data_IF_671027534530
#
_entry.id   IF_671027534530
#
_cell.length_a   1.000
_cell.length_b   1.000
_cell.length_c   1.000
_cell.angle_alpha   90.00
_cell.angle_beta   90.00
_cell.angle_gamma   90.00
#
_symmetry.space_group_name_H-M   'P 1'
#
loop_
_entity.id
_entity.type
_entity.pdbx_description
1 polymer ?
#
# COMPACT_ATOMS: atom_id res chain seq x y z
N UNK A 1 15.01 -64.87 -37.87
CA UNK A 1 15.31 -63.87 -38.37
C UNK A 1 15.43 -61.92 -37.79
N UNK A 2 16.75 -61.50 -38.12
CA UNK A 2 16.93 -60.68 -36.72
C UNK A 2 15.69 -59.58 -37.20
N UNK A 3 15.42 -58.99 -36.22
CA UNK A 3 14.77 -57.66 -36.64
C UNK A 3 15.29 -56.51 -36.74
N UNK A 4 14.64 -55.69 -37.89
CA UNK A 4 15.44 -54.40 -38.33
C UNK A 4 15.27 -53.38 -37.55
N UNK A 5 16.62 -52.87 -37.35
CA UNK A 5 16.95 -51.98 -36.73
C UNK A 5 15.82 -50.69 -36.29
N UNK A 6 15.25 -50.02 -35.45
CA UNK A 6 14.57 -48.95 -35.77
C UNK A 6 15.25 -47.47 -35.75
N UNK A 7 14.99 -47.06 -37.26
CA UNK A 7 15.67 -46.21 -37.82
C UNK A 7 15.31 -44.37 -37.25
N UNK A 8 14.27 -44.82 -35.92
CA UNK A 8 14.73 -43.21 -35.26
C UNK A 8 15.03 -42.90 -33.52
N UNK A 9 16.06 -43.92 -33.25
CA UNK A 9 16.87 -44.16 -32.03
C UNK A 9 17.98 -43.42 -31.99
N UNK A 10 18.10 -42.47 -33.05
CA UNK A 10 19.32 -41.16 -33.13
C UNK A 10 18.63 -39.83 -32.82
N UNK A 11 16.99 -39.98 -33.62
CA UNK A 11 16.57 -38.78 -34.02
C UNK A 11 15.16 -38.65 -33.25
N UNK A 12 15.01 -38.89 -32.15
CA UNK A 12 13.98 -38.48 -31.03
C UNK A 12 14.68 -36.95 -30.73
N UNK A 13 14.34 -36.08 -31.69
CA UNK A 13 13.99 -34.46 -31.25
C UNK A 13 13.48 -34.95 -29.76
N UNK A 14 13.53 -35.10 -28.49
CA UNK A 14 12.68 -34.93 -27.45
C UNK A 14 11.40 -33.77 -27.38
N UNK A 15 10.27 -33.82 -27.72
CA UNK A 15 9.01 -32.87 -28.01
C UNK A 15 9.27 -32.38 -26.69
N UNK A 16 9.52 -31.60 -26.24
CA UNK A 16 9.14 -31.20 -24.66
C UNK A 16 7.90 -30.52 -24.61
N UNK A 17 7.11 -30.77 -23.82
CA UNK A 17 5.89 -29.78 -23.13
C UNK A 17 5.89 -29.09 -22.16
N UNK A 18 6.53 -27.72 -23.01
CA UNK A 18 6.63 -26.35 -22.25
C UNK A 18 5.50 -26.11 -22.08
N UNK A 19 4.97 -25.62 -20.31
CA UNK A 19 4.68 -24.41 -20.17
C UNK A 19 4.62 -23.22 -20.62
N UNK A 20 3.93 -22.41 -21.52
CA UNK A 20 3.84 -21.17 -21.58
C UNK A 20 2.65 -20.26 -20.63
N UNK A 21 3.68 -19.11 -19.90
CA UNK A 21 2.73 -18.41 -19.42
C UNK A 21 1.89 -17.21 -20.06
N UNK A 22 1.27 -16.50 -19.61
CA UNK A 22 0.92 -14.85 -20.34
C UNK A 22 2.04 -13.98 -20.39
N UNK A 23 2.30 -13.94 -19.47
CA UNK A 23 4.08 -13.15 -19.02
C UNK A 23 4.87 -13.35 -20.09
N UNK A 24 5.42 -14.62 -20.66
CA UNK A 24 5.86 -14.88 -22.44
C UNK A 24 5.06 -14.73 -23.29
N UNK A 25 4.37 -14.93 -23.48
CA UNK A 25 3.31 -14.82 -24.55
C UNK A 25 3.21 -13.13 -24.86
N UNK A 26 3.15 -12.44 -23.81
CA UNK A 26 2.93 -10.81 -24.12
C UNK A 26 4.48 -10.13 -24.09
N UNK A 27 5.58 -10.76 -23.79
CA UNK A 27 6.77 -10.24 -23.71
C UNK A 27 7.82 -10.66 -25.10
N UNK A 28 7.52 -12.44 -25.25
CA UNK A 28 7.81 -13.34 -26.08
C UNK A 28 6.97 -13.18 -27.52
N UNK A 29 5.67 -13.29 -27.76
CA UNK A 29 4.70 -13.78 -28.65
C UNK A 29 4.64 -13.12 -29.77
N UNK A 30 4.52 -13.68 -30.64
CA UNK A 30 3.77 -12.93 -32.28
C UNK A 30 2.91 -11.71 -32.13
N UNK A 31 1.99 -11.70 -31.16
CA UNK A 31 0.87 -11.02 -30.98
C UNK A 31 1.85 -10.01 -29.74
N UNK A 32 2.57 -10.04 -28.86
CA UNK A 32 2.93 -9.79 -28.00
C UNK A 32 3.12 -7.88 -27.50
N UNK A 33 3.29 -7.34 -28.88
CA UNK A 33 3.03 -5.86 -28.73
C UNK A 33 1.91 -5.48 -28.99
N UNK A 34 0.74 -6.05 -28.86
CA UNK A 34 -1.09 -6.20 -29.05
C UNK A 34 -1.15 -5.96 -28.04
N UNK A 35 -1.02 -7.41 -26.86
CA UNK A 35 -1.45 -7.64 -25.55
C UNK A 35 -0.37 -6.48 -24.67
N UNK A 36 0.48 -6.14 -24.57
CA UNK A 36 0.96 -5.22 -24.06
C UNK A 36 0.53 -3.87 -23.82
N UNK A 37 0.09 -3.50 -25.67
CA UNK A 37 -0.86 -1.99 -25.41
C UNK A 37 -1.97 -2.53 -24.56
N UNK A 38 -3.04 -3.07 -25.36
CA UNK A 38 -4.29 -3.43 -23.80
C UNK A 38 -3.98 -3.41 -22.76
N UNK A 39 -3.18 -4.13 -22.11
CA UNK A 39 -2.59 -4.33 -20.78
C UNK A 39 -2.43 -2.72 -20.01
N UNK A 40 -1.51 -1.70 -20.94
CA UNK A 40 -1.32 -0.61 -20.66
C UNK A 40 -2.79 0.07 -20.53
N UNK A 41 -3.72 0.24 -21.84
CA UNK A 41 -4.46 0.92 -21.68
C UNK A 41 -5.71 0.56 -20.61
N UNK A 42 -5.54 -0.48 -20.34
CA UNK A 42 -6.56 -1.27 -19.40
C UNK A 42 -6.40 -0.96 -18.26
N UNK A 43 -4.76 -0.58 -17.44
CA UNK A 43 -3.91 -0.24 -16.64
C UNK A 43 -4.46 1.43 -16.47
N UNK A 44 -3.96 2.00 -17.17
CA UNK A 44 -4.29 3.63 -17.95
C UNK A 44 -5.44 4.00 -17.18
N UNK A 45 -6.55 3.24 -17.95
CA UNK A 45 -8.25 3.26 -17.63
C UNK A 45 -8.19 3.40 -16.40
N UNK A 46 -8.19 2.42 -16.25
CA UNK A 46 -7.93 1.79 -14.13
C UNK A 46 -7.87 2.91 -13.30
N UNK A 47 -6.85 3.48 -13.47
CA UNK A 47 -5.94 4.60 -12.85
C UNK A 47 -6.39 5.93 -13.05
N UNK A 48 -6.96 6.39 -14.14
CA UNK A 48 -7.67 7.47 -14.52
C UNK A 48 -9.26 7.14 -13.54
N UNK A 49 -9.57 5.82 -13.73
CA UNK A 49 -11.65 5.86 -13.27
C UNK A 49 -11.05 5.92 -11.95
N UNK A 50 -10.34 5.55 -11.19
CA UNK A 50 -9.91 5.60 -9.99
C UNK A 50 -9.49 6.83 -9.07
N UNK A 51 -8.55 7.19 -10.18
CA UNK A 51 -8.37 9.11 -9.80
C UNK A 51 -9.49 10.03 -9.75
N UNK A 52 -10.73 9.63 -10.64
CA UNK A 52 -11.58 10.65 -10.97
C UNK A 52 -12.83 10.08 -10.09
N UNK A 53 -13.33 8.83 -9.58
CA UNK A 53 -13.73 8.49 -8.51
C UNK A 53 -13.46 9.28 -6.78
N UNK A 54 -12.20 9.62 -6.68
CA UNK A 54 -11.65 10.42 -5.57
C UNK A 54 -12.23 11.74 -5.45
N UNK A 55 -11.49 12.07 -6.94
CA UNK A 55 -11.62 13.85 -7.39
C UNK A 55 -13.48 14.22 -7.29
N UNK A 56 -14.45 13.14 -7.77
CA UNK A 56 -15.68 13.46 -8.22
C UNK A 56 -16.24 13.40 -6.42
N UNK A 57 -15.70 12.56 -5.93
CA UNK A 57 -16.33 12.54 -4.32
C UNK A 57 -15.78 13.94 -3.61
N UNK A 58 -14.57 14.05 -3.52
CA UNK A 58 -13.87 15.59 -2.99
C UNK A 58 -14.84 16.65 -3.19
N UNK A 59 -15.06 17.12 -4.69
CA UNK A 59 -15.81 18.04 -5.30
C UNK A 59 -17.14 18.27 -4.65
N UNK A 60 -18.13 17.32 -4.44
CA UNK A 60 -19.40 17.02 -4.41
C UNK A 60 -19.46 17.70 -2.65
N UNK A 61 -18.40 17.68 -2.29
CA UNK A 61 -18.51 17.59 -0.45
C UNK A 61 -18.75 19.06 -0.71
N UNK A 62 -18.05 19.75 -1.28
CA UNK A 62 -17.80 21.48 -1.48
C UNK A 62 -19.20 22.59 -1.96
N UNK A 63 -20.18 21.73 -2.19
CA UNK A 63 -21.21 22.29 -2.90
C UNK A 63 -23.06 22.26 -2.26
N UNK A 64 -22.90 21.95 -0.64
CA UNK A 64 -24.15 21.57 -0.67
C UNK A 64 -24.36 22.06 1.17
N UNK A 65 -24.48 23.56 1.34
CA UNK A 65 -25.09 24.23 1.93
C UNK A 65 -26.69 24.28 1.99
N UNK A 66 -27.62 23.42 2.51
CA UNK A 66 -29.14 23.18 3.12
C UNK A 66 -29.52 22.39 3.45
N UNK A 67 -29.88 21.66 4.74
CA UNK A 67 -30.56 20.89 4.91
C UNK A 67 -32.09 20.31 4.81
N UNK A 68 -32.87 19.44 5.19
CA UNK A 68 -32.53 17.99 5.31
C UNK A 68 -33.74 16.93 4.39
N UNK A 69 -33.05 16.09 4.74
CA UNK A 69 -34.06 14.42 4.06
C UNK A 69 -33.39 13.09 4.07
N UNK A 70 -34.05 12.25 5.07
CA UNK A 70 -33.98 11.24 5.29
C UNK A 70 -33.80 9.81 4.35
N UNK A 71 -32.44 8.83 3.78
CA UNK A 71 -31.85 7.62 4.65
C UNK A 71 -30.73 6.73 3.35
N UNK A 72 -30.26 6.11 4.26
CA UNK A 72 -29.79 5.03 3.38
C UNK A 72 -28.41 5.05 2.50
N UNK A 73 -27.34 5.64 2.51
CA UNK A 73 -25.94 4.90 2.32
C UNK A 73 -24.81 5.13 3.12
N UNK A 74 -24.79 3.54 2.93
CA UNK A 74 -23.84 3.03 3.88
C UNK A 74 -22.67 3.89 4.63
N UNK A 75 -22.17 4.18 5.64
CA UNK A 75 -21.35 5.02 6.02
C UNK A 75 -19.58 4.97 5.99
N UNK A 76 -19.58 3.58 4.80
CA UNK A 76 -18.27 3.20 5.41
C UNK A 76 -16.96 3.58 4.46
N UNK A 77 -17.48 4.43 3.27
CA UNK A 77 -16.61 4.58 2.15
C UNK A 77 -16.42 5.99 2.23
N UNK A 78 -16.49 7.01 2.74
CA UNK A 78 -16.26 8.14 2.64
C UNK A 78 -14.80 8.29 4.07
N UNK A 79 -15.29 7.76 5.52
CA UNK A 79 -14.29 7.75 6.38
C UNK A 79 -12.93 6.89 6.09
N UNK A 80 -12.60 5.78 5.15
CA UNK A 80 -11.49 5.41 5.60
C UNK A 80 -10.53 6.05 4.48
N UNK A 81 -10.78 7.25 4.07
CA UNK A 81 -10.00 7.60 3.49
C UNK A 81 -9.23 9.06 4.00
N UNK A 82 -9.39 9.77 4.95
CA UNK A 82 -9.14 10.42 6.44
C UNK A 82 -8.19 9.88 6.94
N UNK A 83 -8.81 8.42 7.33
CA UNK A 83 -7.68 7.99 8.16
C UNK A 83 -6.49 7.78 7.25
N UNK A 84 -6.23 7.34 6.17
CA UNK A 84 -5.17 6.84 5.35
C UNK A 84 -3.99 8.49 5.62
N UNK A 85 -4.59 9.15 5.67
CA UNK A 85 -3.72 11.20 5.55
C UNK A 85 -3.03 10.89 7.03
N UNK A 86 -4.06 10.49 7.80
CA UNK A 86 -3.08 10.89 9.34
C UNK A 86 -1.60 10.19 9.24
N UNK A 87 -0.68 11.56 9.63
CA UNK A 87 0.54 11.30 9.65
C UNK A 87 1.49 12.21 8.05
N UNK A 88 0.25 12.16 6.85
CA UNK A 88 0.79 12.92 5.74
C UNK A 88 1.03 14.69 5.93
N UNK A 89 2.25 14.79 5.06
CA UNK A 89 2.49 16.46 5.78
C UNK A 89 1.89 16.73 4.08
N UNK A 90 1.55 18.32 4.49
CA UNK A 90 1.17 18.74 3.63
C UNK A 90 2.34 20.15 3.00
N UNK A 91 1.98 20.48 1.35
CA UNK A 91 2.94 21.34 1.23
C UNK A 91 2.44 22.78 1.77
N UNK A 92 2.95 23.72 2.26
CA UNK A 92 2.33 25.32 2.90
C UNK A 92 2.28 25.98 1.81
N UNK A 93 1.64 27.56 1.93
CA UNK A 93 1.67 27.97 0.94
C UNK A 93 2.97 28.99 1.05
N UNK A 94 3.83 28.46 1.83
CA UNK A 94 5.62 28.95 2.06
C UNK A 94 6.40 27.85 1.44
N UNK A 95 5.42 26.86 0.65
CA UNK A 95 6.59 26.09 -0.15
C UNK A 95 7.46 24.61 0.86
N UNK A 96 6.90 24.93 2.24
CA UNK A 96 7.25 24.04 3.30
C UNK A 96 6.47 23.00 3.54
N UNK A 97 6.95 21.76 3.88
CA UNK A 97 6.35 20.56 4.21
C UNK A 97 5.54 20.95 5.72
N UNK A 98 4.80 20.55 6.17
CA UNK A 98 4.01 20.89 7.44
C UNK A 98 3.29 19.43 7.83
N UNK A 99 3.34 19.15 8.81
CA UNK A 99 2.57 18.43 9.25
C UNK A 99 0.89 18.28 9.40
N UNK A 100 0.44 17.50 8.92
CA UNK A 100 -1.50 17.78 9.26
C UNK A 100 -1.44 17.68 10.60
N UNK A 101 -2.00 18.90 11.24
CA UNK A 101 -2.37 19.68 12.34
C UNK A 101 -3.53 18.34 12.40
N UNK A 102 -3.89 17.98 13.67
CA UNK A 102 -4.89 16.99 14.95
C UNK A 102 -6.10 17.68 13.67
N UNK A 103 -6.82 17.05 12.88
CA UNK A 103 -7.55 17.22 12.48
C UNK A 103 -8.97 16.75 13.43
N UNK A 104 -10.06 17.74 13.95
CA UNK A 104 -11.04 18.37 14.61
C UNK A 104 -11.79 16.72 15.11
N UNK A 105 -11.29 16.08 15.84
CA UNK A 105 -12.22 14.86 16.51
C UNK A 105 -13.49 14.51 15.66
N UNK A 106 -13.26 13.57 14.46
CA UNK A 106 -14.41 12.38 14.99
C UNK A 106 -13.74 10.94 14.90
N UNK A 107 -13.22 10.80 16.63
CA UNK A 107 -13.14 9.71 16.49
C UNK A 107 -13.77 8.53 16.33
N UNK A 108 -12.88 8.14 14.96
CA UNK A 108 -12.86 6.44 15.52
C UNK A 108 -11.71 5.61 14.85
N UNK A 109 -11.08 6.07 15.91
CA UNK A 109 -9.82 5.11 16.73
C UNK A 109 -9.77 3.59 15.95
N UNK A 110 -9.43 3.89 15.33
CA UNK A 110 -9.06 2.41 14.52
C UNK A 110 -8.53 1.42 15.84
N UNK A 111 -10.19 0.46 16.41
CA UNK A 111 -9.18 -0.48 17.66
C UNK A 111 -8.40 -1.53 17.07
N UNK A 112 -7.71 -1.37 15.91
CA UNK A 112 -7.00 -2.41 15.47
C UNK A 112 -5.24 -1.89 15.24
N UNK A 113 -4.49 -2.57 15.54
CA UNK A 113 -3.30 -2.16 15.13
C UNK A 113 -2.60 -1.19 14.21
N UNK A 114 -2.16 -0.67 14.16
CA UNK A 114 -1.98 0.43 12.63
C UNK A 114 -0.47 -0.69 11.62
N UNK A 115 0.75 -1.58 12.44
CA UNK A 115 1.06 -2.75 11.82
C UNK A 115 0.59 -3.80 11.30
N UNK A 116 0.09 -4.39 12.80
CA UNK A 116 -0.32 -5.85 12.33
C UNK A 116 -1.53 -6.03 12.51
N UNK A 117 -2.71 -4.79 12.48
CA UNK A 117 -3.71 -5.13 12.32
C UNK A 117 -4.79 -5.73 13.52
N UNK A 118 -4.33 -6.06 14.17
CA UNK A 118 -5.27 -6.91 15.37
C UNK A 118 -5.77 -5.94 16.41
N UNK A 119 -7.21 -6.51 16.57
CA UNK A 119 -7.60 -5.26 17.25
C UNK A 119 -7.48 -6.11 18.91
N UNK A 120 -6.95 -5.05 20.11
CA UNK A 120 -6.18 -5.52 21.17
C UNK A 120 -6.48 -4.02 22.15
N UNK A 121 -6.77 -4.55 23.52
CA UNK A 121 -7.36 -3.80 24.63
C UNK A 121 -6.21 -2.44 24.49
N UNK A 122 -5.23 -2.82 25.11
CA UNK A 122 -4.03 -1.73 25.60
C UNK A 122 -3.36 -1.15 24.32
N UNK A 123 -3.62 -0.14 24.15
CA UNK A 123 -3.35 0.91 22.81
C UNK A 123 -2.63 1.91 23.21
N UNK A 124 -0.92 1.95 22.32
CA UNK A 124 -0.48 3.91 22.81
C UNK A 124 -0.30 4.44 21.05
N UNK A 125 -0.05 5.25 20.74
CA UNK A 125 -0.10 6.29 19.85
C UNK A 125 0.81 5.91 19.52
N UNK A 126 1.25 6.00 17.85
CA UNK A 126 3.26 6.33 18.04
C UNK A 126 3.27 7.67 17.67
N UNK A 127 4.19 8.21 18.35
CA UNK A 127 5.21 9.55 18.02
C UNK A 127 5.27 10.12 16.94
N UNK A 128 5.55 9.58 15.89
CA UNK A 128 5.90 10.06 14.69
C UNK A 128 4.61 10.23 13.59
N UNK A 129 3.33 8.62 13.75
CA UNK A 129 2.51 8.50 12.65
C UNK A 129 1.18 8.80 13.43
N UNK A 130 1.30 9.06 14.72
CA UNK A 130 -0.14 9.24 15.81
C UNK A 130 -0.64 7.97 15.81
N UNK A 131 -0.34 6.91 15.00
CA UNK A 131 -1.74 5.62 14.69
C UNK A 131 -1.46 5.26 15.81
N UNK A 132 -2.67 3.96 16.46
CA UNK A 132 -2.85 3.18 17.21
C UNK A 132 -1.72 2.06 17.40
N UNK A 133 -0.74 1.25 18.00
CA UNK A 133 -0.07 0.54 18.28
C UNK A 133 -0.31 -0.57 19.49
N UNK A 134 -0.43 -1.65 18.97
CA UNK A 134 -0.13 -2.55 20.52
C UNK A 134 1.30 -2.93 20.59
N UNK A 135 1.61 -2.99 21.82
CA UNK A 135 2.91 -3.16 22.50
C UNK A 135 4.18 -4.32 21.77
N UNK A 136 3.64 -5.43 20.64
CA UNK A 136 4.72 -6.09 20.23
C UNK A 136 4.95 -5.17 19.26
N UNK A 137 4.31 -4.58 18.70
CA UNK A 137 4.84 -3.34 17.58
C UNK A 137 5.17 -2.53 17.69
N UNK A 138 5.40 -1.74 18.82
CA UNK A 138 5.62 -0.27 19.05
C UNK A 138 7.15 -0.66 19.47
N UNK A 139 7.87 0.25 19.39
CA UNK A 139 9.58 0.39 19.64
C UNK A 139 9.61 1.47 20.21
N UNK A 140 10.85 1.32 21.09
CA UNK A 140 11.56 2.97 21.81
C UNK A 140 12.70 3.26 21.23
N UNK A 141 12.95 4.70 20.51
CA UNK A 141 13.72 5.62 20.22
C UNK A 141 14.73 5.59 21.46
N UNK A 142 16.26 5.23 20.84
CA UNK A 142 17.34 5.18 21.53
C UNK A 142 17.52 6.81 21.93
N UNK A 143 17.42 7.73 21.43
CA UNK A 143 17.97 8.61 21.49
C UNK A 143 16.58 9.96 22.01
N UNK A 144 15.53 9.90 21.33
CA UNK A 144 14.81 10.63 22.11
C UNK A 144 13.52 10.01 22.98
N UNK A 145 13.72 8.56 23.13
CA UNK A 145 13.02 7.96 24.17
C UNK A 145 11.49 7.50 23.64
N UNK A 146 11.00 8.24 22.57
CA UNK A 146 9.93 8.30 21.70
C UNK A 146 9.38 6.74 21.52
N UNK A 147 8.07 6.49 22.01
CA UNK A 147 7.18 5.39 21.21
C UNK A 147 7.18 4.98 19.94
N UNK A 148 7.40 4.34 19.25
CA UNK A 148 6.89 4.15 17.38
C UNK A 148 6.83 3.59 17.38
N UNK A 149 6.01 3.47 16.08
CA UNK A 149 5.10 1.67 15.20
C UNK A 149 6.82 1.72 14.87
N UNK A 150 7.05 0.08 14.50
CA UNK A 150 7.79 -0.56 13.69
C UNK A 150 8.14 -0.36 12.42
N UNK A 151 6.95 0.55 11.76
CA UNK A 151 7.35 1.57 10.31
C UNK A 151 7.80 2.80 10.71
N UNK A 152 7.73 3.67 11.35
CA UNK A 152 8.48 4.51 11.88
C UNK A 152 9.70 4.64 12.66
N UNK A 153 10.80 3.25 12.45
CA UNK A 153 11.91 3.16 13.39
C UNK A 153 12.66 2.34 12.09
N UNK A 154 13.78 3.33 12.40
CA UNK A 154 14.95 2.57 11.75
C UNK A 154 16.04 1.89 12.59
N UNK A 155 16.63 0.75 11.99
CA UNK A 155 17.74 0.13 13.12
C UNK A 155 18.52 0.63 12.61
N UNK A 156 19.62 1.27 12.95
CA UNK A 156 21.45 1.37 13.05
C UNK A 156 22.22 0.76 13.57
N UNK A 157 22.47 -0.52 12.73
CA UNK A 157 23.68 -1.51 12.51
C UNK A 157 24.92 -1.03 12.73
N UNK A 158 25.03 0.51 13.13
CA UNK A 158 26.87 0.99 12.87
C UNK A 158 27.48 0.86 14.02
N UNK A 159 27.13 0.58 15.05
CA UNK A 159 27.76 -0.04 16.35
C UNK A 159 27.25 -1.32 16.23
N UNK A 160 28.18 -2.07 17.77
CA UNK A 160 28.49 -3.34 18.26
C UNK A 160 26.75 -3.57 18.43
N UNK A 161 26.18 -2.81 18.92
CA UNK A 161 25.06 -2.59 18.88
C UNK A 161 23.53 -2.17 18.54
N UNK A 162 22.50 -3.39 17.69
CA UNK A 162 21.49 -2.67 17.33
C UNK A 162 20.57 -1.30 17.87
N UNK A 163 20.71 -0.36 17.04
CA UNK A 163 19.81 1.00 18.33
C UNK A 163 18.72 1.10 17.36
N UNK A 164 17.36 1.31 17.82
CA UNK A 164 16.19 1.96 17.19
C UNK A 164 16.11 3.02 17.23
N UNK A 165 16.35 3.82 16.13
CA UNK A 165 15.94 5.37 15.96
C UNK A 165 14.15 5.52 15.49
N UNK A 166 13.76 7.02 15.69
CA UNK A 166 12.59 7.16 14.98
C UNK A 166 13.02 7.72 13.88
N UNK A 167 11.93 8.17 12.75
CA UNK A 167 12.33 8.95 11.27
C UNK A 167 13.20 10.18 11.72
N UNK A 168 12.87 11.13 13.04
CA UNK A 168 13.03 12.13 13.28
C UNK A 168 14.63 12.11 13.56
N UNK A 169 15.16 11.51 14.52
CA UNK A 169 16.25 11.01 14.81
C UNK A 169 17.17 10.78 13.94
N UNK A 170 17.24 9.63 12.94
CA UNK A 170 17.50 8.97 11.90
C UNK A 170 17.69 10.16 10.67
N UNK A 171 17.33 11.41 10.60
CA UNK A 171 17.60 12.23 9.38
C UNK A 171 18.69 12.87 9.79
#
# INVERSE_FOLDING_TARGET
MPKRSCPFDETFSSQYKIHIGQKELNHHGVFGSKYRQEIYEKTKSLLFNGAKAVIGTLWKLDGEENQPGIEMADPSVTTVNRTLLRGQTVIGLDGKLRKTGPAADISRTSAACCVCLKAMGTKKLCSQCERSVCPSCTRQCNDCSGLCCSVCTVVDYSDRYDRVLCCDCSA
#
